data_IF_919213854368
#
_entry.id   IF_919213854368
#
_cell.length_a   1.000
_cell.length_b   1.000
_cell.length_c   1.000
_cell.angle_alpha   90.00
_cell.angle_beta   90.00
_cell.angle_gamma   90.00
#
_symmetry.space_group_name_H-M   'P 1'
#
loop_
_entity.id
_entity.type
_entity.pdbx_description
1 polymer ?
2 polymer ?
3 water ?
#
loop_
_entity_poly.entity_id
_entity_poly.type
_entity_poly.pdbx_seq_one_letter_code
_entity_poly.pdbx_strand_id
1 'polydeoxyribonucleotide' '(DT)(DG)(DC)(DT)(DT)(DA)(DT)(DC)(DA)(DA)(DT)(DT)(DT)(DG)(DT)(DT)(DG)(DC)(DA)(DC)(DC)' ?
#
# COMPACT_ATOMS: atom_id res chain seq x y z
N UNK C 1 -5.09 -8.48 -11.14
CA UNK C 1 -6.30 -7.64 -10.92
C UNK C 1 -5.95 -6.18 -11.19
N UNK C 2 -6.68 -5.54 -12.10
CA UNK C 2 -6.59 -4.09 -12.27
C UNK C 2 -7.69 -3.35 -11.53
N UNK C 3 -7.72 -2.02 -11.66
CA UNK C 3 -8.76 -1.20 -11.05
C UNK C 3 -10.19 -1.66 -11.45
N UNK C 4 -10.42 -1.82 -12.76
CA UNK C 4 -11.68 -2.34 -13.28
C UNK C 4 -12.15 -3.63 -12.62
N UNK C 5 -11.24 -4.60 -12.53
CA UNK C 5 -11.54 -5.91 -11.93
C UNK C 5 -11.85 -5.84 -10.43
N UNK C 6 -11.13 -4.96 -9.73
CA UNK C 6 -11.35 -4.69 -8.31
C UNK C 6 -12.71 -4.06 -8.08
N UNK C 7 -13.05 -3.06 -8.89
CA UNK C 7 -14.39 -2.45 -8.85
C UNK C 7 -15.48 -3.53 -8.99
N UNK C 8 -15.32 -4.39 -10.00
CA UNK C 8 -16.22 -5.52 -10.26
C UNK C 8 -16.50 -6.34 -9.01
N UNK C 9 -15.42 -6.78 -8.37
CA UNK C 9 -15.48 -7.58 -7.16
C UNK C 9 -16.09 -6.81 -5.99
N UNK C 10 -15.75 -5.52 -5.90
CA UNK C 10 -16.24 -4.66 -4.82
C UNK C 10 -17.74 -4.38 -4.96
N UNK C 11 -18.13 -3.93 -6.15
CA UNK C 11 -19.54 -3.67 -6.45
C UNK C 11 -20.39 -4.87 -6.06
N UNK C 12 -19.87 -6.06 -6.34
CA UNK C 12 -20.50 -7.32 -5.96
C UNK C 12 -20.53 -7.56 -4.43
N UNK C 13 -19.39 -7.33 -3.77
CA UNK C 13 -19.24 -7.57 -2.34
C UNK C 13 -19.99 -6.57 -1.44
N UNK C 14 -20.04 -5.32 -1.89
CA UNK C 14 -20.66 -4.23 -1.13
C UNK C 14 -22.07 -3.88 -1.60
N UNK C 15 -22.51 -4.54 -2.68
CA UNK C 15 -23.81 -4.31 -3.33
C UNK C 15 -24.03 -2.84 -3.75
N UNK C 16 -22.90 -2.24 -4.34
CA UNK C 16 -23.03 -0.93 -5.01
C UNK C 16 -22.70 -1.03 -6.51
N UNK C 17 -23.25 -0.01 -7.28
CA UNK C 17 -23.06 0.06 -8.74
C UNK C 17 -21.57 -0.03 -9.04
N UNK C 18 -21.24 -0.61 -10.20
CA UNK C 18 -19.86 -0.62 -10.72
C UNK C 18 -19.32 0.81 -10.85
N UNK C 19 -20.19 1.75 -11.21
CA UNK C 19 -19.82 3.18 -11.16
C UNK C 19 -19.42 3.63 -9.72
N UNK C 20 -20.24 3.25 -8.74
CA UNK C 20 -20.12 3.75 -7.37
C UNK C 20 -18.92 3.16 -6.70
N UNK C 21 -18.68 1.87 -6.94
CA UNK C 21 -17.49 1.25 -6.42
C UNK C 21 -16.32 2.00 -7.03
N UNK C 22 -16.39 2.24 -8.35
CA UNK C 22 -15.33 3.02 -9.00
C UNK C 22 -15.21 4.44 -8.44
N UNK C 23 -16.36 5.10 -8.26
CA UNK C 23 -16.41 6.45 -7.69
C UNK C 23 -15.76 6.50 -6.31
N UNK C 24 -16.22 5.62 -5.41
CA UNK C 24 -15.72 5.61 -4.05
C UNK C 24 -14.24 5.16 -4.00
N UNK C 25 -13.88 4.16 -4.80
CA UNK C 25 -12.50 3.71 -4.82
C UNK C 25 -11.54 4.81 -5.32
N UNK C 26 -11.90 5.48 -6.41
CA UNK C 26 -11.05 6.53 -6.99
C UNK C 26 -10.82 7.65 -5.97
N UNK C 27 -11.89 8.08 -5.31
CA UNK C 27 -11.77 9.11 -4.28
C UNK C 27 -10.90 8.66 -3.11
N UNK C 28 -10.95 7.38 -2.77
CA UNK C 28 -10.19 6.81 -1.63
C UNK C 28 -8.69 6.85 -1.91
N UNK C 29 -8.30 6.40 -3.11
CA UNK C 29 -6.92 6.43 -3.54
C UNK C 29 -6.41 7.85 -3.72
N UNK C 30 -7.24 8.74 -4.27
CA UNK C 30 -6.85 10.13 -4.46
C UNK C 30 -6.63 10.81 -3.10
N UNK C 31 -7.47 10.49 -2.13
CA UNK C 31 -7.36 10.99 -0.76
C UNK C 31 -6.12 10.49 -0.04
N UNK C 32 -5.79 9.21 -0.22
CA UNK C 32 -4.60 8.66 0.38
C UNK C 32 -3.35 9.41 -0.11
N UNK C 33 -3.24 9.59 -1.42
CA UNK C 33 -2.11 10.28 -2.03
C UNK C 33 -1.99 11.72 -1.50
N UNK C 34 -3.14 12.37 -1.33
CA UNK C 34 -3.24 13.74 -0.78
C UNK C 34 -2.76 13.84 0.68
N UNK C 35 -3.24 12.94 1.52
CA UNK C 35 -2.86 12.93 2.94
C UNK C 35 -1.39 12.60 3.11
N UNK C 36 -0.88 11.63 2.33
CA UNK C 36 0.53 11.28 2.42
C UNK C 36 1.43 12.44 1.92
N UNK C 37 1.05 13.06 0.80
CA UNK C 37 1.79 14.19 0.21
C UNK C 37 1.93 15.42 1.10
N UNK C 38 0.97 15.62 2.01
CA UNK C 38 1.05 16.74 2.95
C UNK C 38 1.54 16.26 4.30
N UNK C 39 2.02 15.01 4.34
CA UNK C 39 2.71 14.48 5.52
C UNK C 39 1.85 13.84 6.59
N UNK C 40 0.61 13.51 6.28
CA UNK C 40 -0.17 12.71 7.22
C UNK C 40 0.06 11.21 6.98
N UNK C 41 -0.13 10.42 8.02
CA UNK C 41 -0.07 8.96 7.92
C UNK C 41 -1.48 8.43 7.72
N UNK C 42 -1.68 7.57 6.73
CA UNK C 42 -2.96 6.93 6.53
C UNK C 42 -2.91 5.54 7.15
N UNK C 43 -3.81 5.29 8.07
CA UNK C 43 -3.77 4.08 8.87
C UNK C 43 -5.07 3.28 8.66
N UNK C 44 -4.93 2.02 8.27
CA UNK C 44 -6.09 1.19 8.04
C UNK C 44 -5.89 -0.13 8.78
N UNK C 45 -6.49 -0.26 9.96
CA UNK C 45 -6.22 -1.40 10.83
C UNK C 45 -6.39 -2.76 10.11
N UNK C 46 -5.35 -3.60 10.22
CA UNK C 46 -5.32 -4.92 9.61
C UNK C 46 -4.72 -4.94 8.23
N UNK C 47 -5.00 -3.90 7.46
CA UNK C 47 -4.52 -3.80 6.09
C UNK C 47 -3.11 -3.24 6.04
N UNK C 48 -2.94 -2.01 6.53
CA UNK C 48 -1.62 -1.42 6.62
C UNK C 48 -1.68 0.09 6.69
N UNK C 49 -0.50 0.70 6.67
CA UNK C 49 -0.39 2.15 6.74
C UNK C 49 0.47 2.68 5.60
N UNK C 50 0.18 3.92 5.22
CA UNK C 50 0.89 4.65 4.19
C UNK C 50 1.42 5.93 4.81
N UNK C 51 2.67 6.27 4.51
CA UNK C 51 3.26 7.49 5.00
C UNK C 51 4.37 7.99 4.09
N UNK C 52 4.77 9.23 4.31
CA UNK C 52 5.91 9.81 3.65
C UNK C 52 7.15 9.50 4.50
N UNK C 53 8.23 9.07 3.86
CA UNK C 53 9.49 8.84 4.55
C UNK C 53 10.57 9.76 4.00
N UNK C 54 11.32 10.38 4.90
CA UNK C 54 12.48 11.17 4.52
C UNK C 54 13.58 10.26 4.04
N UNK C 55 14.27 10.69 2.99
CA UNK C 55 15.48 10.02 2.49
C UNK C 55 16.59 11.06 2.47
N UNK C 56 17.66 10.82 3.23
CA UNK C 56 18.86 11.67 3.24
C UNK C 56 19.55 11.61 1.88
N UNK C 57 20.34 12.63 1.58
CA UNK C 57 21.23 12.60 0.43
C UNK C 57 22.16 11.41 0.56
N UNK C 58 22.54 10.85 -0.58
CA UNK C 58 23.54 9.80 -0.61
C UNK C 58 24.35 9.84 -1.90
N UNK C 59 25.47 9.16 -1.90
CA UNK C 59 26.32 9.15 -3.05
C UNK C 59 25.90 8.01 -3.98
N UNK C 60 25.86 8.30 -5.27
CA UNK C 60 25.73 7.28 -6.27
C UNK C 60 26.93 7.37 -7.19
N UNK C 61 26.84 6.70 -8.32
CA UNK C 61 27.89 6.71 -9.33
C UNK C 61 27.24 6.62 -10.69
N UNK C 62 27.74 7.45 -11.61
CA UNK C 62 27.34 7.47 -13.01
C UNK C 62 27.88 6.23 -13.75
N UNK C 63 27.00 5.37 -14.30
CA UNK C 63 27.45 4.10 -14.90
C UNK C 63 28.19 4.30 -16.22
N UNK C 64 27.97 5.46 -16.85
CA UNK C 64 28.60 5.77 -18.11
C UNK C 64 29.98 6.37 -17.93
N UNK C 65 30.11 7.30 -17.00
CA UNK C 65 31.36 8.03 -16.80
C UNK C 65 32.17 7.55 -15.59
N UNK C 66 31.56 6.70 -14.76
CA UNK C 66 32.18 6.22 -13.51
C UNK C 66 32.33 7.31 -12.44
N UNK C 67 31.85 8.51 -12.74
CA UNK C 67 32.00 9.63 -11.83
C UNK C 67 31.10 9.48 -10.61
N UNK C 68 31.67 9.73 -9.44
CA UNK C 68 30.89 9.72 -8.21
C UNK C 68 29.96 10.93 -8.22
N UNK C 69 28.77 10.76 -7.65
CA UNK C 69 27.76 11.81 -7.69
C UNK C 69 26.93 11.80 -6.40
N UNK C 70 26.18 12.87 -6.18
CA UNK C 70 25.30 12.95 -5.01
C UNK C 70 23.81 12.92 -5.37
N UNK C 71 23.12 11.90 -4.88
CA UNK C 71 21.67 11.83 -4.96
C UNK C 71 21.08 12.71 -3.84
N UNK C 72 20.41 13.80 -4.20
CA UNK C 72 19.91 14.73 -3.18
C UNK C 72 18.83 14.11 -2.29
N UNK C 73 18.64 14.73 -1.13
CA UNK C 73 17.58 14.32 -0.19
C UNK C 73 16.23 14.36 -0.87
N UNK C 74 15.34 13.44 -0.50
CA UNK C 74 13.97 13.44 -1.03
C UNK C 74 12.99 12.89 0.00
N UNK C 75 11.73 12.75 -0.40
CA UNK C 75 10.71 12.04 0.36
C UNK C 75 10.07 11.04 -0.56
N UNK C 76 9.69 9.90 0.00
CA UNK C 76 9.04 8.85 -0.78
C UNK C 76 7.83 8.32 -0.03
N UNK C 77 6.80 7.87 -0.75
CA UNK C 77 5.68 7.20 -0.10
C UNK C 77 6.10 5.80 0.40
N UNK C 78 5.57 5.36 1.54
CA UNK C 78 5.91 4.06 2.09
C UNK C 78 4.68 3.35 2.62
N UNK C 79 4.62 2.03 2.41
CA UNK C 79 3.52 1.20 2.89
C UNK C 79 4.05 0.19 3.93
N UNK C 80 3.35 0.01 5.03
CA UNK C 80 3.69 -1.06 5.98
C UNK C 80 2.46 -1.90 6.20
N UNK C 81 2.54 -3.15 5.79
CA UNK C 81 1.40 -4.06 5.79
C UNK C 81 1.02 -4.40 7.23
N UNK C 82 -0.29 -4.47 7.47
CA UNK C 82 -0.79 -4.79 8.79
C UNK C 82 -0.77 -6.28 9.02
N UNK C 83 -1.03 -6.68 10.27
CA UNK C 83 -0.88 -8.06 10.71
C UNK C 83 -1.75 -9.06 9.95
N UNK C 84 -2.97 -8.65 9.62
CA UNK C 84 -3.89 -9.51 8.86
C UNK C 84 -3.41 -9.72 7.44
N UNK C 85 -2.95 -8.64 6.80
CA UNK C 85 -2.38 -8.73 5.46
C UNK C 85 -1.15 -9.68 5.44
N UNK C 86 -0.19 -9.45 6.33
CA UNK C 86 0.98 -10.34 6.46
C UNK C 86 0.67 -11.84 6.67
N UNK C 87 -0.34 -12.11 7.48
CA UNK C 87 -0.70 -13.48 7.86
C UNK C 87 -1.58 -14.20 6.83
N UNK C 88 -2.29 -13.45 6.01
CA UNK C 88 -3.02 -14.06 4.90
C UNK C 88 -2.02 -14.44 3.80
N UNK C 89 -1.03 -13.57 3.59
CA UNK C 89 0.05 -13.82 2.65
C UNK C 89 0.99 -14.93 3.17
N UNK C 90 1.22 -14.94 4.49
CA UNK C 90 2.01 -15.99 5.11
C UNK C 90 1.38 -16.56 6.40
N UNK C 91 0.43 -17.49 6.24
CA UNK C 91 -0.27 -18.13 7.38
C UNK C 91 0.69 -18.69 8.44
N UNK C 92 0.55 -18.19 9.67
CA UNK C 92 1.46 -18.50 10.78
C UNK C 92 1.70 -19.99 10.97
N UNK C 93 2.96 -20.35 11.19
CA UNK C 93 3.32 -21.72 11.54
C UNK C 93 3.81 -21.78 13.00
N UNK C 94 4.66 -20.83 13.38
CA UNK C 94 5.25 -20.77 14.71
C UNK C 94 5.08 -19.39 15.37
N UNK D 1 -4.71 10.14 9.40
CA UNK D 1 -6.02 9.69 8.87
C UNK D 1 -6.24 8.20 9.07
N UNK D 2 -7.25 7.85 9.82
CA UNK D 2 -7.62 6.45 10.00
C UNK D 2 -8.77 6.00 9.06
N UNK D 3 -9.12 4.71 9.14
CA UNK D 3 -10.20 4.14 8.31
C UNK D 3 -11.47 4.99 8.37
N UNK D 4 -11.94 5.25 9.60
CA UNK D 4 -13.16 6.02 9.80
C UNK D 4 -13.14 7.41 9.20
N UNK D 5 -11.96 8.02 9.22
CA UNK D 5 -11.74 9.37 8.71
C UNK D 5 -11.59 9.38 7.18
N UNK D 6 -11.01 8.32 6.61
CA UNK D 6 -10.93 8.18 5.15
C UNK D 6 -12.32 7.98 4.55
N UNK D 7 -13.12 7.13 5.18
CA UNK D 7 -14.50 6.86 4.76
C UNK D 7 -15.35 8.14 4.75
N UNK D 8 -15.21 8.97 5.80
CA UNK D 8 -15.93 10.25 5.86
C UNK D 8 -15.55 11.11 4.67
N UNK D 9 -14.26 11.15 4.35
CA UNK D 9 -13.74 12.03 3.29
C UNK D 9 -14.22 11.58 1.91
N UNK D 10 -14.37 10.27 1.76
CA UNK D 10 -14.74 9.65 0.48
C UNK D 10 -16.26 9.58 0.23
N UNK D 11 -17.05 9.52 1.30
CA UNK D 11 -18.50 9.65 1.17
C UNK D 11 -18.81 11.01 0.56
N UNK D 12 -18.00 12.00 0.93
CA UNK D 12 -18.22 13.40 0.53
C UNK D 12 -17.91 13.64 -0.96
N UNK D 13 -16.71 13.26 -1.38
CA UNK D 13 -16.23 13.43 -2.76
C UNK D 13 -17.06 12.68 -3.80
N UNK D 14 -17.56 11.46 -3.45
CA UNK D 14 -18.30 10.61 -4.39
C UNK D 14 -19.82 10.87 -4.36
N UNK D 15 -20.25 11.59 -3.32
CA UNK D 15 -21.66 11.85 -3.08
C UNK D 15 -22.51 10.59 -2.78
N UNK D 16 -21.98 9.77 -1.79
CA UNK D 16 -22.77 8.66 -1.23
C UNK D 16 -23.06 8.96 0.27
N UNK D 17 -23.65 7.88 0.93
CA UNK D 17 -23.66 7.70 2.42
C UNK D 17 -22.26 7.29 2.96
N UNK D 18 -22.11 7.42 4.30
CA UNK D 18 -20.92 6.91 5.01
C UNK D 18 -20.87 5.38 4.99
N UNK D 19 -22.06 4.77 5.09
CA UNK D 19 -22.24 3.33 5.08
C UNK D 19 -21.85 2.68 3.75
N UNK D 20 -21.85 3.51 2.61
CA UNK D 20 -21.49 2.92 1.31
C UNK D 20 -20.00 3.09 1.06
N UNK D 21 -19.49 4.26 1.44
CA UNK D 21 -18.06 4.51 1.37
C UNK D 21 -17.39 3.37 2.13
N UNK D 22 -17.84 3.14 3.38
CA UNK D 22 -17.25 2.12 4.26
C UNK D 22 -17.33 0.68 3.71
N UNK D 23 -18.52 0.31 3.22
CA UNK D 23 -18.73 -1.03 2.66
C UNK D 23 -17.95 -1.24 1.36
N UNK D 24 -17.82 -0.18 0.55
CA UNK D 24 -16.95 -0.21 -0.63
C UNK D 24 -15.48 -0.32 -0.23
N UNK D 25 -15.03 0.54 0.69
CA UNK D 25 -13.63 0.53 1.11
C UNK D 25 -13.26 -0.82 1.72
N UNK D 26 -14.07 -1.30 2.66
CA UNK D 26 -13.85 -2.59 3.32
C UNK D 26 -13.69 -3.68 2.28
N UNK D 27 -14.63 -3.72 1.33
CA UNK D 27 -14.64 -4.75 0.31
C UNK D 27 -13.35 -4.68 -0.50
N UNK D 28 -12.97 -3.47 -0.90
CA UNK D 28 -11.77 -3.25 -1.69
C UNK D 28 -10.50 -3.76 -1.01
N UNK D 29 -10.36 -3.50 0.30
CA UNK D 29 -9.17 -3.89 1.07
C UNK D 29 -9.10 -5.41 1.24
N UNK D 30 -10.25 -6.02 1.55
CA UNK D 30 -10.33 -7.49 1.68
C UNK D 30 -9.99 -8.15 0.33
N UNK D 31 -10.49 -7.59 -0.76
CA UNK D 31 -10.23 -8.11 -2.10
C UNK D 31 -8.75 -8.01 -2.48
N UNK D 32 -8.13 -6.86 -2.23
CA UNK D 32 -6.70 -6.72 -2.45
C UNK D 32 -5.91 -7.77 -1.66
N UNK D 33 -6.22 -7.92 -0.38
CA UNK D 33 -5.51 -8.87 0.49
C UNK D 33 -5.61 -10.29 -0.04
N UNK D 34 -6.81 -10.64 -0.51
CA UNK D 34 -7.11 -11.97 -1.00
C UNK D 34 -6.39 -12.20 -2.31
N UNK D 35 -6.47 -11.22 -3.18
CA UNK D 35 -5.78 -11.27 -4.46
C UNK D 35 -4.29 -11.46 -4.26
N UNK D 36 -3.68 -10.64 -3.40
CA UNK D 36 -2.25 -10.76 -3.12
C UNK D 36 -1.89 -12.09 -2.48
N UNK D 37 -2.64 -12.50 -1.46
CA UNK D 37 -2.40 -13.79 -0.79
C UNK D 37 -2.45 -14.96 -1.75
N UNK D 38 -3.21 -14.84 -2.83
CA UNK D 38 -3.29 -15.94 -3.80
C UNK D 38 -2.28 -15.80 -4.94
N UNK D 39 -1.39 -14.80 -4.82
CA UNK D 39 -0.30 -14.61 -5.77
C UNK D 39 -0.58 -13.70 -6.95
N UNK D 40 -1.67 -12.95 -6.88
CA UNK D 40 -2.09 -12.03 -7.92
C UNK D 40 -1.45 -10.69 -7.61
N UNK D 41 -1.10 -9.95 -8.66
CA UNK D 41 -0.68 -8.56 -8.53
C UNK D 41 -1.90 -7.65 -8.73
N UNK D 42 -2.09 -6.71 -7.80
CA UNK D 42 -3.14 -5.71 -7.88
C UNK D 42 -2.53 -4.40 -8.39
N UNK D 43 -2.93 -3.96 -9.60
CA UNK D 43 -2.36 -2.77 -10.23
C UNK D 43 -3.43 -1.70 -10.42
N UNK D 44 -3.27 -0.57 -9.75
CA UNK D 44 -4.26 0.52 -9.77
C UNK D 44 -3.68 1.77 -10.42
N UNK D 45 -4.08 2.02 -11.67
CA UNK D 45 -3.67 3.22 -12.42
C UNK D 45 -3.81 4.43 -11.53
N UNK D 46 -2.78 5.29 -11.53
CA UNK D 46 -2.79 6.50 -10.75
C UNK D 46 -2.59 6.33 -9.25
N UNK D 47 -2.25 5.13 -8.78
CA UNK D 47 -1.95 4.94 -7.35
C UNK D 47 -0.69 4.07 -7.10
N UNK D 48 -0.69 2.83 -7.58
CA UNK D 48 0.45 1.93 -7.44
C UNK D 48 -0.02 0.50 -7.50
N UNK D 49 0.85 -0.44 -7.13
CA UNK D 49 0.52 -1.87 -7.17
C UNK D 49 0.89 -2.64 -5.90
N UNK D 50 0.15 -3.71 -5.61
CA UNK D 50 0.41 -4.62 -4.49
C UNK D 50 0.74 -6.04 -4.99
N UNK D 51 1.77 -6.64 -4.42
CA UNK D 51 2.14 -8.00 -4.79
C UNK D 51 2.80 -8.74 -3.66
N UNK D 52 2.87 -10.07 -3.80
CA UNK D 52 3.56 -10.95 -2.87
C UNK D 52 5.04 -11.02 -3.26
N UNK D 53 5.94 -10.89 -2.29
CA UNK D 53 7.37 -11.14 -2.53
C UNK D 53 7.89 -12.35 -1.74
N UNK D 54 8.73 -13.15 -2.37
CA UNK D 54 9.42 -14.25 -1.69
C UNK D 54 10.61 -13.69 -0.91
N UNK D 55 10.80 -14.23 0.28
CA UNK D 55 11.92 -13.88 1.14
C UNK D 55 12.60 -15.21 1.42
N UNK D 56 13.89 -15.30 1.14
CA UNK D 56 14.71 -16.45 1.49
C UNK D 56 14.85 -16.53 3.01
N UNK D 57 15.20 -17.71 3.51
CA UNK D 57 15.57 -17.89 4.90
C UNK D 57 16.73 -16.97 5.22
N UNK D 58 16.77 -16.52 6.47
CA UNK D 58 17.89 -15.68 6.91
C UNK D 58 18.17 -15.87 8.36
N UNK D 59 19.26 -15.26 8.78
CA UNK D 59 19.82 -15.43 10.12
C UNK D 59 19.35 -14.27 10.96
N UNK D 60 18.97 -14.60 12.19
CA UNK D 60 18.71 -13.59 13.18
C UNK D 60 19.25 -14.09 14.50
N UNK D 61 18.83 -13.47 15.59
CA UNK D 61 19.36 -13.80 16.88
C UNK D 61 18.26 -13.58 17.88
N UNK D 62 18.18 -14.48 18.84
CA UNK D 62 17.23 -14.47 19.96
C UNK D 62 17.65 -13.46 21.00
N UNK D 63 16.83 -12.45 21.25
CA UNK D 63 17.19 -11.41 22.22
C UNK D 63 17.15 -11.91 23.66
N UNK D 64 16.40 -12.99 23.89
CA UNK D 64 16.28 -13.57 25.23
C UNK D 64 17.49 -14.40 25.57
N UNK D 65 17.99 -15.15 24.60
CA UNK D 65 19.00 -16.18 24.84
C UNK D 65 20.34 -15.92 24.16
N UNK D 66 20.35 -14.96 23.24
CA UNK D 66 21.52 -14.61 22.43
C UNK D 66 21.91 -15.74 21.46
N UNK D 67 21.06 -16.74 21.28
CA UNK D 67 21.33 -17.79 20.30
C UNK D 67 20.98 -17.35 18.87
N UNK D 68 21.88 -17.67 17.92
CA UNK D 68 21.60 -17.46 16.52
C UNK D 68 20.39 -18.29 16.15
N UNK D 69 19.58 -17.77 15.23
CA UNK D 69 18.44 -18.51 14.76
C UNK D 69 18.30 -18.37 13.25
N UNK D 70 17.54 -19.26 12.63
CA UNK D 70 17.23 -19.15 11.20
C UNK D 70 15.78 -18.74 11.13
N UNK D 71 15.54 -17.60 10.52
CA UNK D 71 14.21 -17.14 10.18
C UNK D 71 13.84 -17.83 8.86
N UNK D 72 12.78 -18.64 8.84
CA UNK D 72 12.45 -19.43 7.65
C UNK D 72 12.06 -18.55 6.47
N UNK D 73 12.08 -19.13 5.28
CA UNK D 73 11.61 -18.44 4.10
C UNK D 73 10.13 -18.13 4.27
N UNK D 74 9.68 -17.05 3.65
CA UNK D 74 8.30 -16.67 3.78
C UNK D 74 7.89 -15.90 2.53
N UNK D 75 6.69 -15.31 2.59
CA UNK D 75 6.16 -14.41 1.56
C UNK D 75 5.71 -13.17 2.30
N UNK D 76 5.89 -11.99 1.69
CA UNK D 76 5.49 -10.74 2.30
C UNK D 76 4.77 -9.85 1.25
N UNK D 77 3.79 -9.09 1.68
CA UNK D 77 3.14 -8.13 0.77
C UNK D 77 4.03 -6.93 0.51
N UNK D 78 4.00 -6.40 -0.71
CA UNK D 78 4.82 -5.23 -1.06
C UNK D 78 3.99 -4.27 -1.87
N UNK D 79 4.20 -2.98 -1.64
CA UNK D 79 3.54 -1.94 -2.38
C UNK D 79 4.59 -1.18 -3.22
N UNK D 80 4.28 -0.87 -4.47
CA UNK D 80 5.11 -0.02 -5.31
C UNK D 80 4.24 1.15 -5.70
N UNK D 81 4.60 2.33 -5.23
CA UNK D 81 3.82 3.54 -5.48
C UNK D 81 3.95 3.90 -6.95
N UNK D 82 2.85 4.34 -7.56
CA UNK D 82 2.90 4.77 -8.94
C UNK D 82 3.61 6.11 -9.09
N UNK D 83 3.90 6.47 -10.35
CA UNK D 83 4.58 7.72 -10.70
C UNK D 83 3.90 8.97 -10.16
N UNK D 84 2.56 8.98 -10.19
CA UNK D 84 1.77 10.13 -9.77
C UNK D 84 1.95 10.34 -8.28
N UNK D 85 1.78 9.26 -7.54
CA UNK D 85 1.99 9.23 -6.09
C UNK D 85 3.40 9.70 -5.71
N UNK D 86 4.41 9.19 -6.43
CA UNK D 86 5.80 9.50 -6.15
C UNK D 86 6.07 10.98 -6.42
N UNK D 87 5.49 11.50 -7.50
CA UNK D 87 5.67 12.90 -7.89
C UNK D 87 4.89 13.87 -7.03
N UNK D 88 3.81 13.43 -6.40
CA UNK D 88 3.05 14.30 -5.49
C UNK D 88 3.82 14.50 -4.18
N UNK D 89 4.44 13.42 -3.72
CA UNK D 89 5.26 13.43 -2.48
C UNK D 89 6.58 14.22 -2.68
N UNK D 90 7.14 14.11 -3.87
CA UNK D 90 8.41 14.75 -4.23
C UNK D 90 8.40 15.31 -5.65
N UNK D 91 7.80 16.51 -5.80
CA UNK D 91 7.75 17.22 -7.10
C UNK D 91 9.07 17.29 -7.88
N UNK D 92 9.01 16.90 -9.16
CA UNK D 92 10.19 16.75 -10.01
C UNK D 92 10.99 18.02 -10.22
N UNK D 93 12.32 17.90 -10.12
CA UNK D 93 13.24 18.99 -10.43
C UNK D 93 13.15 20.17 -9.43
#
# INVERSE_FOLDING_TARGET
MNKGELVDAVAEKASVTKKQADAVLTAALETIIEAVSSGDKVTLVGFGSFESRERKAREGRNPKTNEKMEIPATRVPAFSAGKLFREKVAPPKA
MNKGELVDAVAEKASVTKKQADAVLTAALETIIEAVSSGDKVTLVGFGSFESRERKAREGRNPKTNEKMEIPATRVPAFSAGKLFREKVAPPKA
#
